data_IF_894316807757
#
_entry.id   IF_894316807757
#
_cell.length_a   1.000
_cell.length_b   1.000
_cell.length_c   1.000
_cell.angle_alpha   90.00
_cell.angle_beta   90.00
_cell.angle_gamma   90.00
#
_symmetry.space_group_name_H-M   'P 1'
#
loop_
_entity.id
_entity.type
_entity.pdbx_description
1 polymer ?
#
# COMPACT_ATOMS: atom_id res chain seq x y z
N UNK A 1 3.48 34.35 -4.78
CA UNK A 1 2.44 32.99 -4.52
C UNK A 1 3.28 32.15 -4.98
N UNK A 2 3.29 30.79 -3.72
CA UNK A 2 4.11 29.72 -3.83
C UNK A 2 3.23 28.81 -5.22
N UNK A 3 4.35 28.46 -6.17
CA UNK A 3 4.11 27.47 -7.15
C UNK A 3 4.23 25.81 -7.01
N UNK A 4 2.88 25.16 -7.21
CA UNK A 4 2.50 23.79 -7.28
C UNK A 4 2.10 23.54 -8.31
N UNK A 5 3.08 22.65 -8.41
CA UNK A 5 3.48 21.62 -9.63
C UNK A 5 2.72 20.47 -9.82
N UNK A 6 1.25 19.93 -10.73
CA UNK A 6 0.85 18.88 -10.38
C UNK A 6 1.38 18.09 -11.86
N UNK A 7 2.23 16.81 -11.43
CA UNK A 7 2.80 15.79 -12.54
C UNK A 7 1.27 14.90 -13.32
N UNK A 8 0.81 14.50 -12.19
CA UNK A 8 -0.29 13.70 -12.83
C UNK A 8 -1.72 13.77 -13.65
N UNK A 9 -1.73 13.66 -14.41
CA UNK A 9 -3.14 14.25 -15.44
C UNK A 9 -4.03 14.49 -14.97
N UNK A 10 -5.20 15.49 -15.60
CA UNK A 10 -5.84 15.68 -14.39
C UNK A 10 -7.66 15.62 -14.91
N UNK A 11 -8.82 14.87 -14.70
CA UNK A 11 -10.22 14.66 -15.16
C UNK A 11 -10.58 16.49 -14.93
N UNK A 12 -12.25 16.59 -15.03
CA UNK A 12 -12.56 17.69 -14.66
C UNK A 12 -12.92 17.97 -12.93
N UNK A 13 -13.18 16.81 -12.53
CA UNK A 13 -13.60 17.03 -11.25
C UNK A 13 -12.16 17.25 -10.68
N UNK A 14 -11.19 16.42 -10.77
CA UNK A 14 -10.14 17.17 -9.90
C UNK A 14 -9.24 18.39 -9.95
N UNK A 15 -9.52 18.85 -11.30
CA UNK A 15 -9.00 20.61 -11.81
C UNK A 15 -10.07 21.39 -11.12
N UNK A 16 -11.33 20.72 -10.91
CA UNK A 16 -11.88 21.73 -9.96
C UNK A 16 -11.67 22.18 -8.43
N UNK A 17 -11.26 20.52 -8.22
CA UNK A 17 -10.81 20.82 -6.71
C UNK A 17 -9.17 21.18 -6.70
N UNK A 18 -8.43 21.69 -7.44
CA UNK A 18 -7.69 21.99 -7.57
C UNK A 18 -7.80 23.94 -7.67
N UNK A 19 -8.52 24.20 -8.89
CA UNK A 19 -8.66 25.65 -8.52
C UNK A 19 -9.85 26.40 -7.12
N UNK A 20 -10.64 25.56 -6.53
CA UNK A 20 -10.99 25.90 -5.79
C UNK A 20 -9.83 25.63 -4.71
N UNK A 21 -8.91 24.84 -4.60
CA UNK A 21 -8.37 24.99 -3.28
C UNK A 21 -6.86 25.99 -3.56
N UNK A 22 -6.48 26.46 -4.80
CA UNK A 22 -5.60 27.33 -4.68
C UNK A 22 -5.95 28.98 -5.03
N UNK A 23 -7.14 29.34 -4.66
CA UNK A 23 -7.95 30.46 -4.44
C UNK A 23 -7.06 31.24 -3.39
N UNK A 24 -5.90 32.02 -3.43
CA UNK A 24 -5.66 32.70 -2.34
C UNK A 24 -4.42 32.07 -1.75
N UNK A 25 -4.39 30.67 -2.08
CA UNK A 25 -3.64 30.23 -1.29
C UNK A 25 -2.36 29.81 -1.99
N UNK A 26 -2.06 29.18 -3.03
CA UNK A 26 -0.64 28.86 -3.68
C UNK A 26 -1.20 28.86 -5.91
N UNK A 27 -0.18 29.56 -6.71
CA UNK A 27 -0.22 29.40 -7.87
C UNK A 27 -0.25 27.58 -8.53
N UNK A 28 -1.37 27.42 -9.23
CA UNK A 28 -1.24 25.77 -9.70
C UNK A 28 -1.01 25.85 -10.99
N UNK A 29 0.51 24.97 -11.09
CA UNK A 29 0.54 24.24 -12.70
C UNK A 29 -0.21 23.25 -12.70
N UNK A 30 -0.72 22.56 -13.70
CA UNK A 30 -0.76 21.12 -14.05
C UNK A 30 0.49 21.38 -15.43
N UNK A 31 0.85 20.27 -15.49
CA UNK A 31 2.42 19.96 -16.00
C UNK A 31 1.44 19.64 -17.56
N UNK A 32 0.64 18.81 -17.33
CA UNK A 32 -0.10 18.15 -18.81
C UNK A 32 -0.34 19.42 -19.76
N UNK A 33 -1.11 20.64 -19.27
CA UNK A 33 -1.57 21.71 -20.20
C UNK A 33 -0.73 22.43 -20.45
N UNK A 34 1.12 22.45 -20.14
CA UNK A 34 2.15 23.02 -20.55
C UNK A 34 2.50 22.47 -22.07
N UNK A 35 2.78 23.23 -22.90
CA UNK A 35 3.82 22.82 -23.97
C UNK A 35 5.12 22.39 -23.67
N UNK A 36 5.71 21.17 -24.18
CA UNK A 36 6.78 20.91 -23.86
C UNK A 36 7.97 21.74 -23.72
N UNK A 37 8.20 23.03 -24.74
CA UNK A 37 9.16 23.91 -23.96
C UNK A 37 8.81 24.86 -23.34
N UNK A 38 8.35 24.77 -22.19
CA UNK A 38 7.73 25.49 -20.95
C UNK A 38 7.60 24.39 -19.56
N UNK A 39 7.77 23.30 -19.99
CA UNK A 39 8.16 22.40 -18.77
C UNK A 39 9.44 22.65 -17.72
N UNK A 40 10.22 22.98 -18.42
CA UNK A 40 11.57 22.99 -17.84
C UNK A 40 11.53 23.73 -16.85
N UNK A 41 11.34 24.79 -17.10
CA UNK A 41 10.72 26.40 -16.93
C UNK A 41 9.45 26.29 -15.38
N UNK A 42 8.68 25.54 -15.84
CA UNK A 42 7.68 24.58 -14.53
C UNK A 42 8.40 24.19 -13.44
N UNK A 43 9.57 23.31 -13.78
CA UNK A 43 10.64 22.32 -12.88
C UNK A 43 10.94 23.20 -12.59
N UNK A 44 11.91 24.33 -12.83
CA UNK A 44 12.87 25.51 -12.03
C UNK A 44 12.05 26.44 -11.21
N UNK A 45 10.73 26.73 -11.13
CA UNK A 45 10.06 27.49 -10.38
C UNK A 45 9.20 26.99 -9.79
N UNK A 46 9.07 25.64 -9.18
CA UNK A 46 8.02 24.75 -8.52
C UNK A 46 8.96 24.76 -6.63
N UNK A 47 7.98 25.33 -6.03
CA UNK A 47 8.30 25.15 -4.87
C UNK A 47 7.61 23.78 -3.91
N UNK A 48 6.50 23.24 -4.83
CA UNK A 48 5.64 22.18 -4.22
C UNK A 48 5.51 21.07 -5.86
N UNK A 49 5.73 20.24 -5.61
CA UNK A 49 5.20 19.32 -6.36
C UNK A 49 4.10 18.61 -5.74
N UNK A 50 3.17 17.89 -6.67
CA UNK A 50 2.00 16.76 -6.40
C UNK A 50 1.92 15.79 -7.29
N UNK A 51 2.51 14.22 -7.03
CA UNK A 51 2.77 14.02 -7.78
C UNK A 51 2.06 11.86 -7.37
N UNK A 52 1.74 11.29 -8.39
CA UNK A 52 1.86 9.91 -8.22
C UNK A 52 2.67 9.26 -7.56
N UNK A 53 4.02 9.62 -7.76
CA UNK A 53 5.54 8.91 -7.57
C UNK A 53 5.99 8.33 -8.11
N UNK A 54 5.25 8.14 -9.25
CA UNK A 54 5.88 6.86 -10.69
C UNK A 54 7.31 7.76 -10.84
N UNK A 55 8.17 7.21 -10.67
CA UNK A 55 9.69 7.45 -11.08
C UNK A 55 9.66 8.35 -12.83
N UNK A 56 9.00 7.93 -13.79
CA UNK A 56 8.64 8.53 -15.08
C UNK A 56 7.80 9.80 -15.00
N UNK A 57 7.36 10.15 -13.44
CA UNK A 57 6.66 11.31 -13.83
C UNK A 57 7.81 12.32 -13.49
N UNK A 58 9.14 12.40 -13.05
CA UNK A 58 10.32 13.06 -12.62
C UNK A 58 11.24 12.65 -13.59
N UNK A 59 12.01 14.70 -14.16
CA UNK A 59 12.80 14.02 -15.25
C UNK A 59 14.26 13.82 -14.29
N UNK A 60 15.21 13.26 -15.05
CA UNK A 60 16.16 12.52 -14.41
C UNK A 60 16.86 13.27 -13.76
N UNK A 61 17.03 14.50 -14.19
CA UNK A 61 17.61 15.50 -14.04
C UNK A 61 16.86 16.74 -12.89
N UNK A 62 15.86 16.27 -12.43
CA UNK A 62 14.77 16.65 -11.22
C UNK A 62 16.04 17.86 -9.87
N UNK A 63 16.86 17.05 -9.41
CA UNK A 63 17.70 18.11 -8.50
C UNK A 63 18.62 19.20 -8.80
N UNK A 64 18.77 19.28 -10.24
CA UNK A 64 19.74 20.34 -10.49
C UNK A 64 18.36 21.15 -11.47
N UNK A 65 16.97 20.91 -11.81
CA UNK A 65 16.12 21.49 -12.26
C UNK A 65 15.47 22.49 -11.32
N UNK A 66 15.04 21.68 -10.10
CA UNK A 66 13.90 22.42 -9.11
C UNK A 66 14.64 22.75 -7.97
N UNK A 67 15.39 23.55 -8.05
CA UNK A 67 16.46 23.77 -6.78
C UNK A 67 15.55 24.61 -5.40
N UNK A 68 14.26 25.49 -5.76
CA UNK A 68 13.29 25.60 -5.03
C UNK A 68 12.46 24.76 -4.90
N UNK A 69 12.73 23.74 -5.00
CA UNK A 69 11.86 22.42 -3.95
C UNK A 69 11.82 22.48 -2.80
N UNK A 70 10.63 22.73 -1.88
CA UNK A 70 10.69 22.15 -1.09
C UNK A 70 9.75 21.15 -0.16
N UNK A 71 8.72 21.09 -0.92
CA UNK A 71 8.31 19.56 -1.01
C UNK A 71 7.93 19.06 -2.01
N UNK A 72 7.58 17.75 -1.37
CA UNK A 72 7.01 16.38 -2.44
C UNK A 72 5.59 15.70 -1.88
N UNK A 73 4.78 16.01 -2.00
CA UNK A 73 3.23 15.70 -2.14
C UNK A 73 3.10 14.37 -2.41
N UNK A 74 3.05 13.45 -2.11
CA UNK A 74 2.39 11.88 -2.88
C UNK A 74 1.20 11.86 -2.58
N UNK A 75 0.34 11.30 -3.73
CA UNK A 75 -1.10 11.25 -3.97
C UNK A 75 -1.53 9.81 -3.32
N UNK A 76 -0.16 9.08 -3.40
CA UNK A 76 -0.31 7.72 -2.48
C UNK A 76 -0.19 7.28 -1.29
N UNK A 77 -0.68 6.79 -0.43
CA UNK A 77 -0.08 6.00 0.64
C UNK A 77 1.18 5.86 0.99
N UNK A 78 1.92 4.73 -0.17
CA UNK A 78 2.92 3.93 -0.28
C UNK A 78 3.97 4.81 -1.24
N UNK A 79 4.75 5.07 -0.34
CA UNK A 79 5.80 5.83 -1.13
C UNK A 79 7.26 5.12 -1.45
N UNK A 80 7.26 3.68 -1.58
CA UNK A 80 8.47 3.08 -1.93
C UNK A 80 8.93 2.95 -2.92
N UNK A 81 8.20 3.32 -4.48
CA UNK A 81 8.58 3.90 -5.57
C UNK A 81 9.52 5.48 -6.27
N UNK A 82 9.24 6.27 -5.00
CA UNK A 82 9.92 7.52 -5.46
C UNK A 82 11.13 7.65 -5.41
N UNK A 83 11.75 8.37 -6.42
CA UNK A 83 12.93 8.50 -6.93
C UNK A 83 13.51 9.38 -5.64
N UNK A 84 13.89 9.09 -4.38
CA UNK A 84 14.08 10.14 -3.70
C UNK A 84 15.71 10.51 -3.45
N UNK A 85 16.25 10.26 -4.45
CA UNK A 85 17.68 10.60 -4.67
C UNK A 85 18.12 11.72 -6.21
N UNK A 86 16.46 11.84 -7.05
CA UNK A 86 15.92 12.81 -7.58
C UNK A 86 15.85 14.31 -6.74
N UNK A 87 15.36 14.27 -5.65
CA UNK A 87 14.99 15.77 -4.94
C UNK A 87 16.11 16.08 -4.07
N UNK A 88 16.28 17.49 -4.54
CA UNK A 88 17.13 18.39 -4.43
C UNK A 88 17.34 18.06 -2.43
N UNK A 89 18.43 18.20 -1.97
CA UNK A 89 18.93 18.43 -0.57
C UNK A 89 17.92 19.21 0.28
N UNK A 90 17.21 18.48 1.35
CA UNK A 90 16.70 19.37 2.59
C UNK A 90 14.65 19.16 1.57
N UNK A 91 14.31 18.86 0.43
CA UNK A 91 13.28 18.71 -0.01
C UNK A 91 12.46 17.92 0.90
N UNK A 92 11.27 17.84 2.17
CA UNK A 92 10.44 17.45 2.96
C UNK A 92 9.14 16.62 1.59
N UNK A 93 9.71 15.16 2.06
CA UNK A 93 8.78 14.55 1.49
C UNK A 93 7.29 14.06 2.12
N UNK A 94 6.15 14.58 1.95
CA UNK A 94 5.12 13.35 2.52
C UNK A 94 3.88 12.81 1.68
N UNK A 95 3.70 11.54 2.21
CA UNK A 95 2.78 10.63 1.74
C UNK A 95 1.15 11.10 1.90
N UNK A 96 0.59 10.49 1.45
CA UNK A 96 -0.94 10.36 1.41
C UNK A 96 -1.18 9.53 2.73
N UNK A 97 -0.28 9.31 3.67
CA UNK A 97 -1.52 8.01 4.78
C UNK A 97 -2.41 8.71 5.31
N UNK A 98 -3.43 7.51 5.12
CA UNK A 98 -5.06 8.26 5.72
C UNK A 98 -6.06 8.27 4.62
N UNK A 99 -5.43 8.67 3.40
CA UNK A 99 -6.50 8.99 2.68
C UNK A 99 -7.50 7.96 1.94
N UNK A 100 -7.22 6.41 2.04
CA UNK A 100 -7.34 5.66 1.48
C UNK A 100 -8.07 4.51 2.58
N UNK A 101 -7.45 4.71 3.93
CA UNK A 101 -7.86 3.95 5.02
C UNK A 101 -8.89 3.12 4.99
N UNK A 102 -10.56 3.64 4.76
CA UNK A 102 -11.89 2.98 4.80
C UNK A 102 -11.69 2.05 3.38
N UNK A 103 -11.88 2.52 2.32
CA UNK A 103 -11.98 1.57 0.97
C UNK A 103 -10.51 0.17 1.78
N UNK A 104 -9.79 0.44 1.59
CA UNK A 104 -8.15 -0.77 1.64
C UNK A 104 -8.87 -1.04 2.97
N UNK A 105 -9.22 -0.86 3.67
CA UNK A 105 -9.91 -1.39 4.97
C UNK A 105 -11.06 -2.20 4.83
N UNK A 106 -11.88 -1.90 4.07
CA UNK A 106 -13.11 -2.71 3.33
C UNK A 106 -12.69 -4.11 2.31
N UNK A 107 -11.60 -3.45 1.35
CA UNK A 107 -11.01 -4.84 0.77
C UNK A 107 -10.26 -5.95 1.63
N UNK A 108 -9.85 -5.10 2.22
CA UNK A 108 -8.82 -6.12 3.42
C UNK A 108 -9.49 -7.13 3.97
N UNK A 109 -11.13 -6.62 4.48
CA UNK A 109 -12.29 -7.38 5.26
C UNK A 109 -12.83 -8.25 4.34
N UNK A 110 -12.92 -8.11 2.67
CA UNK A 110 -13.45 -8.87 1.74
C UNK A 110 -12.60 -9.66 1.93
N UNK A 111 -11.69 -9.94 1.71
CA UNK A 111 -10.91 -10.75 1.27
C UNK A 111 -10.16 -12.08 2.09
N UNK A 112 -10.16 -10.97 3.39
CA UNK A 112 -10.22 -12.35 4.83
C UNK A 112 -11.34 -12.71 5.36
N UNK A 113 -12.37 -12.41 5.22
CA UNK A 113 -14.13 -13.39 5.12
C UNK A 113 -13.71 -14.02 3.72
N UNK A 114 -13.60 -13.71 2.68
CA UNK A 114 -13.54 -14.38 1.38
C UNK A 114 -12.83 -15.95 1.83
N UNK A 115 -11.22 -15.74 2.35
CA UNK A 115 -10.39 -16.74 2.76
C UNK A 115 -11.17 -17.32 3.57
N UNK A 116 -11.68 -16.74 5.04
CA UNK A 116 -12.47 -17.57 5.65
C UNK A 116 -13.60 -18.73 5.65
N UNK A 117 -14.51 -18.18 4.05
CA UNK A 117 -15.29 -18.89 4.09
C UNK A 117 -15.27 -19.91 2.75
N UNK A 118 -13.96 -19.70 2.73
CA UNK A 118 -13.81 -20.21 0.95
C UNK A 118 -14.69 -19.98 -0.21
N UNK A 119 -14.94 -18.64 -0.46
CA UNK A 119 -16.14 -18.53 -1.05
C UNK A 119 -15.56 -18.42 -2.42
N UNK A 120 -14.24 -18.10 -3.09
CA UNK A 120 -14.13 -18.43 -4.06
C UNK A 120 -14.13 -20.12 -4.32
N UNK A 121 -13.92 -20.69 -3.60
CA UNK A 121 -13.35 -22.04 -4.00
C UNK A 121 -14.55 -23.01 -4.25
N UNK A 122 -15.96 -22.30 -3.13
CA UNK A 122 -17.02 -22.96 -2.97
C UNK A 122 -18.12 -22.45 -4.54
N UNK A 123 -17.37 -21.33 -5.15
CA UNK A 123 -18.16 -20.52 -6.23
C UNK A 123 -17.60 -21.40 -7.36
N UNK A 124 -16.91 -22.13 -7.39
CA UNK A 124 -15.96 -22.83 -8.78
C UNK A 124 -16.34 -24.51 -8.06
N UNK A 125 -16.37 -24.66 -7.03
CA UNK A 125 -17.39 -25.71 -6.97
C UNK A 125 -18.50 -25.95 -7.54
N UNK A 126 -19.35 -24.96 -6.81
CA UNK A 126 -21.03 -24.98 -7.68
C UNK A 126 -20.98 -24.76 -9.00
N UNK A 127 -19.76 -23.89 -9.74
CA UNK A 127 -19.70 -24.18 -10.84
C UNK A 127 -19.31 -25.35 -11.75
N UNK A 128 -18.84 -26.12 -11.36
CA UNK A 128 -18.38 -27.45 -12.00
C UNK A 128 -19.60 -28.62 -11.17
N UNK A 129 -20.30 -28.18 -10.67
CA UNK A 129 -21.82 -29.20 -10.06
C UNK A 129 -21.14 -29.79 -8.91
N UNK A 130 -20.27 -29.21 -8.36
CA UNK A 130 -20.12 -29.94 -6.46
C UNK A 130 -21.14 -29.22 -5.57
N UNK A 131 -21.68 -30.08 -5.33
CA UNK A 131 -22.26 -29.63 -3.78
C UNK A 131 -22.11 -30.65 -2.89
N UNK A 132 -21.36 -30.20 -2.26
CA UNK A 132 -20.97 -30.71 -0.92
C UNK A 132 -21.08 -29.18 0.11
N UNK A 133 -21.99 -30.11 1.14
CA UNK A 133 -22.61 -29.57 1.98
C UNK A 133 -21.35 -29.94 3.84
N UNK A 134 -20.53 -30.63 3.75
CA UNK A 134 -19.90 -31.68 4.78
C UNK A 134 -18.81 -30.42 4.81
N UNK A 135 -18.43 -29.34 4.10
CA UNK A 135 -17.31 -28.09 4.84
C UNK A 135 -17.02 -27.59 5.77
N UNK A 136 -16.22 -27.39 6.75
CA UNK A 136 -16.30 -26.53 7.20
C UNK A 136 -15.22 -25.49 7.37
N UNK A 137 -15.97 -24.04 7.70
CA UNK A 137 -15.46 -22.93 7.01
C UNK A 137 -14.93 -22.44 8.97
N UNK A 138 -13.82 -21.49 8.53
CA UNK A 138 -13.32 -20.17 9.96
C UNK A 138 -14.68 -19.65 10.21
N UNK A 139 -14.53 -19.45 11.56
CA UNK A 139 -15.38 -18.39 12.25
C UNK A 139 -14.61 -16.78 12.51
N UNK A 140 -15.07 -15.85 12.17
CA UNK A 140 -14.07 -14.82 12.64
C UNK A 140 -14.25 -14.68 14.00
N UNK A 141 -15.05 -14.55 14.11
CA UNK A 141 -15.56 -14.49 15.76
C UNK A 141 -14.84 -15.13 16.63
N UNK A 142 -14.35 -14.50 17.90
CA UNK A 142 -13.60 -15.66 18.81
C UNK A 142 -11.43 -15.98 18.16
N UNK A 143 -11.74 -15.46 16.61
CA UNK A 143 -10.17 -15.71 16.58
C UNK A 143 -9.12 -14.71 16.75
N UNK A 144 -8.16 -14.95 16.55
CA UNK A 144 -6.87 -13.75 16.75
C UNK A 144 -6.16 -13.42 15.53
N UNK A 145 -6.77 -12.43 14.92
CA UNK A 145 -6.31 -11.52 13.42
C UNK A 145 -5.06 -10.46 14.60
N UNK A 146 -3.77 -11.10 13.90
CA UNK A 146 -2.58 -10.39 13.67
C UNK A 146 -2.29 -9.37 12.96
N UNK A 147 -2.09 -7.84 13.40
CA UNK A 147 -2.62 -7.01 12.05
C UNK A 147 -1.22 -6.21 12.39
N UNK A 148 -0.42 -6.20 10.89
CA UNK A 148 0.80 -5.68 11.51
C UNK A 148 1.08 -4.50 10.40
N UNK A 149 1.67 -3.33 11.27
CA UNK A 149 0.78 -1.93 10.71
C UNK A 149 -0.41 -1.52 11.52
N UNK A 150 -0.65 -0.65 12.80
CA UNK A 150 -1.58 0.52 13.04
C UNK A 150 -1.48 1.40 12.47
N UNK A 151 -0.97 1.86 11.00
CA UNK A 151 -1.60 3.10 10.06
C UNK A 151 -3.03 3.49 10.25
N UNK A 152 -2.80 4.10 9.36
CA UNK A 152 -4.57 4.62 9.13
C UNK A 152 -5.72 3.34 8.36
N UNK A 153 -4.64 2.43 7.69
CA UNK A 153 -5.39 1.29 7.10
C UNK A 153 -5.45 0.44 8.08
N UNK A 154 -4.42 -0.28 8.78
CA UNK A 154 -4.63 -0.90 9.57
C UNK A 154 -5.54 -0.75 11.11
N UNK A 155 -5.20 0.57 11.75
CA UNK A 155 -6.83 1.00 12.41
C UNK A 155 -8.05 0.57 12.00
N UNK A 156 -8.10 1.53 11.12
CA UNK A 156 -9.54 0.78 10.26
C UNK A 156 -10.16 -0.68 10.21
N UNK A 157 -8.72 -1.35 9.67
CA UNK A 157 -8.83 -2.98 9.76
C UNK A 157 -9.35 -3.37 10.98
N UNK A 158 -8.56 -3.41 12.16
CA UNK A 158 -8.91 -3.40 13.65
C UNK A 158 -9.88 -3.41 14.10
N UNK A 159 -10.18 -2.00 14.04
CA UNK A 159 -11.84 -1.55 14.70
C UNK A 159 -12.82 -2.19 13.52
N UNK A 160 -12.90 -3.44 12.52
CA UNK A 160 -13.67 -3.55 11.59
C UNK A 160 -13.64 -5.25 12.05
N UNK A 161 -12.51 -5.71 12.52
CA UNK A 161 -12.04 -7.08 13.16
C UNK A 161 -12.85 -7.38 14.48
N UNK A 162 -12.61 -5.97 15.19
CA UNK A 162 -13.25 -5.81 16.46
C UNK A 162 -15.19 -5.67 16.01
N UNK A 163 -15.40 -5.28 15.34
CA UNK A 163 -16.98 -5.51 14.86
C UNK A 163 -17.50 -7.18 14.55
N UNK A 164 -16.40 -7.64 14.58
CA UNK A 164 -17.08 -9.32 14.27
C UNK A 164 -16.39 -10.16 15.57
N UNK A 165 -16.01 -9.79 16.76
CA UNK A 165 -16.05 -10.33 18.03
C UNK A 165 -14.45 -10.99 17.73
N UNK A 166 -13.57 -10.81 16.96
CA UNK A 166 -11.94 -11.28 16.75
C UNK A 166 -11.36 -10.54 17.96
N UNK A 167 -10.14 -10.81 18.09
CA UNK A 167 -9.64 -10.67 19.14
C UNK A 167 -8.02 -9.97 18.37
N UNK A 168 -8.25 -9.08 18.60
CA UNK A 168 -7.00 -8.00 17.78
C UNK A 168 -5.72 -7.72 18.21
N UNK A 169 -4.58 -8.30 17.78
CA UNK A 169 -3.14 -7.94 18.15
C UNK A 169 -2.70 -7.32 16.84
N UNK A 170 -1.97 -5.86 17.38
CA UNK A 170 -1.88 -4.70 16.05
C UNK A 170 -0.08 -4.78 16.35
N UNK A 171 0.60 -4.76 15.31
CA UNK A 171 2.23 -4.76 15.79
C UNK A 171 2.52 -3.13 14.87
N UNK A 172 3.35 -2.80 15.87
CA UNK A 172 3.52 -1.21 15.58
C UNK A 172 4.53 -0.84 15.51
N UNK A 173 5.72 0.32 15.62
CA UNK A 173 7.12 0.58 15.80
C UNK A 173 7.18 0.62 17.32
N UNK A 174 6.03 1.45 17.85
CA UNK A 174 5.87 2.17 18.92
C UNK A 174 4.90 1.15 20.18
N UNK A 175 4.77 0.69 21.42
CA UNK A 175 3.70 -0.11 21.94
C UNK A 175 3.01 1.41 22.55
N UNK A 176 2.78 2.38 22.11
CA UNK A 176 2.03 3.50 22.11
C UNK A 176 0.67 3.53 22.46
N UNK A 177 -0.25 3.25 23.78
CA UNK A 177 -1.72 2.39 23.73
C UNK A 177 -2.65 2.72 21.98
N UNK A 178 -2.67 2.29 21.73
CA UNK A 178 -3.84 2.31 20.39
C UNK A 178 -5.14 1.74 20.59
N UNK A 179 -6.44 2.55 21.14
CA UNK A 179 -7.85 1.89 21.69
C UNK A 179 -8.31 0.86 20.09
N UNK A 180 -8.38 0.71 19.14
CA UNK A 180 -8.36 -0.04 18.05
C UNK A 180 -7.88 -1.19 18.15
N UNK A 181 -6.54 -1.76 19.10
CA UNK A 181 -6.79 -3.20 19.17
C UNK A 181 -6.20 -3.81 20.69
N UNK A 182 -6.83 -4.79 20.98
CA UNK A 182 -6.77 -5.43 21.79
C UNK A 182 -5.46 -5.73 22.76
N UNK A 183 -4.32 -6.01 22.05
CA UNK A 183 -3.14 -5.93 22.63
C UNK A 183 -2.27 -5.21 21.34
N UNK A 184 -0.83 -4.70 21.54
CA UNK A 184 -0.27 -4.26 21.49
C UNK A 184 1.43 -4.74 21.40
N UNK A 185 2.23 -5.03 19.81
CA UNK A 185 3.10 -5.61 20.47
C UNK A 185 4.36 -4.75 19.05
N UNK A 186 5.49 -5.16 18.89
CA UNK A 186 6.26 -4.55 18.17
C UNK A 186 6.71 -5.66 16.86
N UNK A 187 7.71 -5.65 15.94
CA UNK A 187 8.22 -6.93 15.47
C UNK A 187 8.84 -7.74 15.91
N UNK A 188 9.35 -7.47 16.84
CA UNK A 188 10.16 -8.28 17.79
C UNK A 188 9.12 -9.21 18.57
N UNK A 189 8.26 -9.13 18.97
CA UNK A 189 7.21 -9.62 19.34
C UNK A 189 6.56 -10.64 18.46
N UNK A 190 6.88 -10.72 17.02
CA UNK A 190 5.83 -11.70 15.95
C UNK A 190 5.94 -13.03 16.44
N UNK A 191 7.39 -13.82 17.10
CA UNK A 191 7.20 -15.22 17.33
C UNK A 191 6.34 -15.47 18.44
N UNK A 192 6.19 -14.34 19.58
CA UNK A 192 5.44 -14.67 20.32
C UNK A 192 3.73 -14.63 19.54
N UNK A 193 3.47 -14.17 18.74
CA UNK A 193 2.24 -13.96 18.43
C UNK A 193 1.29 -14.38 17.37
N UNK A 194 2.27 -14.94 16.66
CA UNK A 194 2.55 -15.94 15.19
C UNK A 194 1.72 -17.31 15.24
N UNK A 195 2.47 -18.08 16.62
CA UNK A 195 1.54 -19.37 16.47
C UNK A 195 0.66 -19.46 17.09
N UNK A 196 -0.29 -18.33 17.71
CA UNK A 196 -1.70 -17.95 18.01
C UNK A 196 -3.00 -17.34 16.95
N UNK A 197 -2.21 -17.18 15.90
CA UNK A 197 -2.49 -16.30 14.98
C UNK A 197 -3.76 -17.45 14.12
N UNK A 198 -4.92 -17.07 13.72
CA UNK A 198 -5.72 -17.51 12.80
C UNK A 198 -5.82 -16.52 11.71
N UNK A 199 -6.01 -15.25 11.68
CA UNK A 199 -5.31 -14.40 10.30
C UNK A 199 -3.99 -13.75 10.87
N UNK A 200 -3.29 -13.08 9.98
CA UNK A 200 -2.59 -12.38 9.66
C UNK A 200 -2.16 -11.13 8.32
N UNK A 201 -3.19 -9.51 8.62
CA UNK A 201 -2.86 -8.90 7.75
C UNK A 201 -1.93 -8.14 7.85
N UNK A 202 -1.09 -8.04 6.49
CA UNK A 202 0.05 -6.83 5.80
C UNK A 202 -0.71 -5.67 5.97
N UNK A 203 -0.69 -4.47 7.03
CA UNK A 203 -0.72 -2.85 6.69
C UNK A 203 -0.06 -1.76 6.71
N UNK A 204 1.82 -2.84 6.82
CA UNK A 204 2.69 -1.92 6.73
C UNK A 204 3.26 -1.59 5.64
N UNK A 205 4.38 -0.15 5.93
CA UNK A 205 5.05 -0.02 4.39
C UNK A 205 6.29 -1.28 4.10
N UNK A 206 6.41 -0.96 2.71
CA UNK A 206 7.52 -1.57 2.05
C UNK A 206 8.39 -0.38 2.64
N UNK A 207 10.00 -0.54 3.50
CA UNK A 207 10.88 -0.38 3.64
C UNK A 207 12.26 -1.28 3.88
N UNK A 208 13.34 -1.01 3.65
CA UNK A 208 14.56 -1.46 4.10
C UNK A 208 14.04 -2.74 5.30
N UNK A 209 14.08 -2.06 6.20
CA UNK A 209 13.32 -3.44 6.93
C UNK A 209 11.99 -4.54 7.17
N UNK A 210 11.62 -4.03 6.21
CA UNK A 210 10.10 -4.84 6.39
C UNK A 210 10.35 -5.88 5.39
N UNK A 211 11.47 -5.41 4.06
CA UNK A 211 11.18 -6.55 2.91
C UNK A 211 11.48 -7.73 3.25
N UNK A 212 10.34 -8.52 2.67
CA UNK A 212 10.79 -9.94 3.07
C UNK A 212 10.57 -10.55 4.53
N UNK A 213 9.88 -9.36 5.33
CA UNK A 213 9.78 -9.79 6.91
C UNK A 213 8.57 -11.33 6.72
N UNK A 214 7.83 -11.23 5.52
CA UNK A 214 6.98 -12.21 5.81
C UNK A 214 8.18 -13.95 4.85
N UNK A 215 8.99 -14.51 5.36
CA UNK A 215 9.87 -15.30 4.81
C UNK A 215 9.22 -16.72 5.39
N UNK A 216 9.93 -18.05 5.28
CA UNK A 216 9.56 -19.22 5.46
C UNK A 216 9.62 -19.35 6.93
N UNK A 217 10.78 -18.98 7.39
CA UNK A 217 10.56 -19.10 9.33
C UNK A 217 9.11 -18.17 9.94
N UNK A 218 8.44 -17.06 9.60
CA UNK A 218 7.66 -16.08 9.64
C UNK A 218 6.38 -17.33 9.46
N UNK A 219 6.43 -18.11 8.13
CA UNK A 219 4.75 -18.80 7.72
C UNK A 219 5.58 -19.82 8.32
N UNK A 220 6.35 -20.96 8.32
CA UNK A 220 6.53 -21.75 9.59
C UNK A 220 5.62 -21.81 11.45
N UNK A 221 5.78 -20.20 11.56
CA UNK A 221 5.15 -20.63 12.94
C UNK A 221 3.84 -19.97 12.87
N UNK A 222 3.12 -19.48 11.44
CA UNK A 222 1.95 -19.74 11.54
C UNK A 222 1.30 -21.09 11.70
N UNK A 223 -0.35 -21.11 12.30
CA UNK A 223 -1.22 -22.37 11.98
C UNK A 223 -1.18 -22.58 10.34
N UNK A 224 -1.11 -24.13 10.76
CA UNK A 224 -1.49 -24.98 8.98
C UNK A 224 -2.65 -24.49 8.30
N UNK A 225 -3.82 -23.77 9.13
CA UNK A 225 -4.68 -23.17 8.35
C UNK A 225 -5.18 -21.96 8.38
N UNK A 226 -3.88 -20.85 9.05
CA UNK A 226 -3.90 -19.53 9.37
C UNK A 226 -4.34 -19.16 7.81
N UNK A 227 -4.86 -17.41 8.12
CA UNK A 227 -5.01 -17.02 6.54
C UNK A 227 -3.85 -15.30 6.46
N UNK A 228 -3.45 -15.85 5.03
CA UNK A 228 -2.22 -14.30 5.28
C UNK A 228 -3.33 -13.18 4.38
N UNK A 229 -3.43 -12.00 4.71
CA UNK A 229 -3.99 -10.97 3.67
C UNK A 229 -3.01 -10.19 3.63
N UNK A 230 -2.34 -9.94 2.16
CA UNK A 230 -1.85 -8.72 2.00
C UNK A 230 -2.30 -8.02 1.05
N UNK A 231 -2.58 -6.26 1.62
CA UNK A 231 -3.20 -5.54 0.76
C UNK A 231 -2.13 -4.08 0.87
N UNK A 232 -0.79 -3.81 1.24
CA UNK A 232 0.36 -3.29 1.35
C UNK A 232 0.86 -3.41 0.45
N UNK A 233 2.45 -4.30 0.57
CA UNK A 233 2.88 -4.72 -1.00
C UNK A 233 3.74 -6.13 -1.33
N UNK A 234 3.41 -6.49 -2.06
CA UNK A 234 3.85 -7.87 -2.78
C UNK A 234 5.21 -8.05 -1.87
N UNK A 235 6.44 -7.18 -2.66
CA UNK A 235 7.66 -7.57 -1.48
C UNK A 235 8.06 -7.27 0.12
N UNK A 236 6.84 -7.56 0.66
CA UNK A 236 6.40 -7.82 2.28
C UNK A 236 7.08 -9.33 2.40
N UNK A 237 6.74 -10.09 1.43
CA UNK A 237 6.61 -11.57 1.19
C UNK A 237 7.38 -12.00 0.56
N UNK A 238 8.50 -12.89 0.94
CA UNK A 238 9.61 -13.62 -0.14
C UNK A 238 8.47 -14.58 -0.63
N UNK A 239 8.93 -14.51 -2.29
CA UNK A 239 7.60 -15.18 -3.53
C UNK A 239 7.50 -16.47 -3.07
N UNK A 240 8.74 -16.76 -3.16
CA UNK A 240 9.14 -18.42 -3.32
C UNK A 240 8.91 -19.32 -1.77
N UNK A 241 9.01 -18.64 -0.76
CA UNK A 241 8.87 -19.05 0.35
C UNK A 241 7.12 -19.29 0.39
N UNK A 242 6.32 -18.60 0.20
CA UNK A 242 5.11 -18.02 0.11
C UNK A 242 4.39 -19.30 -0.81
N UNK A 243 4.63 -19.75 -1.99
CA UNK A 243 4.16 -20.26 -2.97
C UNK A 243 4.28 -22.00 -2.59
N UNK A 244 5.63 -22.05 -1.91
CA UNK A 244 5.96 -23.48 -1.28
C UNK A 244 5.19 -24.02 0.06
N UNK A 245 5.03 -22.60 0.93
CA UNK A 245 4.70 -23.26 2.26
C UNK A 245 2.52 -22.92 1.61
N UNK A 246 2.01 -22.49 0.77
CA UNK A 246 0.93 -22.89 0.25
C UNK A 246 1.14 -24.34 -0.40
N UNK A 247 1.60 -24.48 -1.38
CA UNK A 247 1.82 -25.84 -1.81
C UNK A 247 1.98 -26.83 -0.98
N UNK A 248 2.39 -26.94 0.65
CA UNK A 248 2.52 -27.79 1.34
C UNK A 248 1.41 -27.81 2.43
N UNK A 249 0.98 -26.62 2.58
CA UNK A 249 -0.34 -26.35 3.34
C UNK A 249 -1.33 -26.03 2.80
N UNK A 250 -2.12 -27.35 2.45
CA UNK A 250 -3.48 -27.07 1.56
C UNK A 250 -4.46 -26.20 2.68
N UNK A 251 -4.70 -26.06 3.82
CA UNK A 251 -5.42 -25.28 4.45
C UNK A 251 -5.12 -24.47 5.22
N UNK A 252 -3.70 -23.26 4.70
CA UNK A 252 -3.64 -22.38 4.98
C UNK A 252 -3.70 -21.48 3.45
N UNK A 253 -4.14 -19.85 3.79
CA UNK A 253 -5.22 -19.07 2.74
C UNK A 253 -4.47 -18.15 2.69
N UNK A 254 -3.66 -17.67 1.28
CA UNK A 254 -3.81 -16.60 1.16
C UNK A 254 -4.82 -15.47 0.17
N UNK A 255 -4.70 -14.37 0.58
CA UNK A 255 -5.37 -13.33 -0.48
C UNK A 255 -4.64 -11.88 -0.35
N UNK A 256 -4.33 -11.83 -1.50
CA UNK A 256 -3.31 -10.73 -2.11
C UNK A 256 -3.77 -9.74 -3.09
N UNK A 257 -3.72 -8.32 -2.72
CA UNK A 257 -4.14 -7.62 -3.85
C UNK A 257 -3.18 -7.04 -4.36
N UNK A 258 -1.92 -6.95 -3.30
CA UNK A 258 -0.50 -6.43 -3.77
C UNK A 258 0.34 -7.55 -4.49
N UNK A 259 1.56 -6.96 -5.56
CA UNK A 259 2.33 -8.16 -6.24
C UNK A 259 3.85 -7.85 -6.30
N UNK A 260 4.44 -8.65 -6.40
CA UNK A 260 5.96 -8.60 -6.52
C UNK A 260 6.24 -7.84 -7.59
N UNK A 261 5.84 -7.77 -9.18
CA UNK A 261 6.09 -7.17 -10.69
C UNK A 261 4.55 -6.35 -10.70
N UNK A 262 4.37 -5.91 -11.89
CA UNK A 262 3.70 -5.16 -11.94
C UNK A 262 3.79 -5.19 -13.48
N UNK A 263 2.86 -5.68 -14.31
CA UNK A 263 2.78 -5.79 -15.65
C UNK A 263 2.38 -4.29 -16.51
N UNK A 264 3.35 -3.55 -17.58
CA UNK A 264 2.84 -2.77 -18.12
C UNK A 264 1.59 -2.40 -19.12
N UNK A 265 1.16 -3.80 -19.09
CA UNK A 265 -0.22 -4.00 -20.18
C UNK A 265 -0.91 -3.84 -18.97
N UNK A 266 -2.73 -4.70 -19.55
CA UNK A 266 -3.67 -5.02 -18.55
C UNK A 266 -3.37 -6.66 -18.98
N UNK A 267 -2.68 -6.89 -19.80
CA UNK A 267 -2.23 -8.33 -19.65
C UNK A 267 -0.93 -8.66 -19.11
N UNK A 268 -0.95 -9.93 -18.26
CA UNK A 268 0.49 -10.35 -17.86
C UNK A 268 0.35 -11.07 -16.12
N UNK A 269 1.21 -11.51 -15.65
CA UNK A 269 1.13 -12.31 -14.56
C UNK A 269 1.96 -10.87 -13.47
N UNK A 270 1.57 -10.65 -12.21
CA UNK A 270 2.32 -10.22 -11.39
C UNK A 270 3.74 -10.65 -10.68
N UNK A 271 3.50 -12.04 -10.76
CA UNK A 271 4.60 -12.90 -10.16
C UNK A 271 4.95 -13.58 -10.90
N UNK A 272 6.37 -14.41 -10.39
CA UNK A 272 6.96 -15.70 -11.14
C UNK A 272 6.83 -16.61 -11.01
N UNK A 273 6.03 -16.97 -9.57
CA UNK A 273 5.73 -19.05 -9.54
C UNK A 273 4.13 -18.87 -9.70
N UNK A 274 3.60 -19.95 -10.18
CA UNK A 274 2.07 -20.48 -10.60
C UNK A 274 1.67 -19.95 -9.57
N UNK A 275 0.94 -19.38 -9.03
CA UNK A 275 -0.11 -18.78 -7.90
C UNK A 275 -1.13 -19.33 -8.65
N UNK A 276 -1.60 -18.92 -9.76
CA UNK A 276 -3.10 -19.17 -10.22
C UNK A 276 -3.48 -20.39 -10.38
N UNK A 277 -2.41 -21.60 -10.01
CA UNK A 277 -2.64 -23.10 -10.45
C UNK A 277 -2.96 -23.72 -8.59
N UNK A 278 -2.87 -22.73 -7.60
CA UNK A 278 -3.22 -22.79 -6.25
C UNK A 278 -4.61 -22.95 -5.69
N UNK A 279 -5.62 -23.28 -5.28
CA UNK A 279 -6.92 -23.62 -4.71
C UNK A 279 -6.84 -22.38 -3.77
N UNK A 280 -5.53 -22.47 -3.01
CA UNK A 280 -5.93 -22.05 -1.60
C UNK A 280 -5.18 -20.44 -1.55
N UNK A 281 -5.77 -19.58 -3.00
CA UNK A 281 -4.82 -18.51 -3.17
C UNK A 281 -6.02 -17.40 -3.91
N UNK A 282 -6.63 -16.12 -3.23
CA UNK A 282 -7.24 -15.23 -3.48
C UNK A 282 -6.73 -14.21 -3.92
N UNK A 283 -7.03 -13.87 -5.73
CA UNK A 283 -6.05 -12.82 -6.07
C UNK A 283 -6.65 -11.64 -6.24
N UNK A 284 -6.73 -10.38 -6.47
CA UNK A 284 -7.10 -8.84 -6.94
C UNK A 284 -6.04 -8.31 -7.23
N UNK A 285 -5.89 -7.35 -8.56
CA UNK A 285 -5.09 -6.74 -9.10
C UNK A 285 -4.58 -5.53 -8.77
N UNK A 286 -4.43 -5.60 -6.92
CA UNK A 286 -4.23 -3.90 -6.77
C UNK A 286 -5.25 -3.14 -7.25
N UNK A 287 -6.61 -3.33 -6.32
CA UNK A 287 -7.85 -2.08 -6.89
C UNK A 287 -8.19 -2.26 -5.29
N UNK A 288 -7.67 -2.49 -4.09
CA UNK A 288 -8.42 -2.17 -2.70
C UNK A 288 -8.50 -0.79 -2.58
N UNK A 289 -8.21 0.38 -3.31
CA UNK A 289 -8.74 1.57 -3.51
C UNK A 289 -9.63 2.31 -4.40
N UNK A 290 -10.15 1.20 -5.37
CA UNK A 290 -10.86 1.47 -6.77
C UNK A 290 -12.11 1.82 -5.82
N UNK A 291 -12.67 2.96 -5.40
CA UNK A 291 -14.25 3.42 -5.21
C UNK A 291 -14.42 4.51 -5.75
N UNK A 292 -15.61 4.67 -6.01
CA UNK A 292 -16.24 6.22 -6.62
C UNK A 292 -15.35 7.43 -5.50
N UNK A 293 -15.30 8.53 -6.40
CA UNK A 293 -14.53 9.61 -5.71
C UNK A 293 -13.27 9.76 -4.74
N UNK A 294 -13.22 8.37 -4.66
CA UNK A 294 -11.40 8.08 -3.97
C UNK A 294 -10.35 8.96 -4.55
N UNK A 295 -10.44 9.09 -5.87
CA UNK A 295 -9.50 9.98 -5.88
C UNK A 295 -9.47 11.63 -6.07
N UNK A 296 -10.73 11.64 -5.87
CA UNK A 296 -10.99 13.41 -5.93
C UNK A 296 -10.53 13.86 -4.15
N UNK A 297 -11.24 12.42 -2.82
CA UNK A 297 -10.71 12.66 -1.74
C UNK A 297 -9.08 12.76 -1.55
N UNK A 298 -8.83 11.50 -2.29
CA UNK A 298 -7.25 11.61 -1.75
C UNK A 298 -6.80 13.08 -2.73
N UNK A 299 -6.85 13.78 -3.25
CA UNK A 299 -6.47 14.88 -3.56
C UNK A 299 -6.73 16.14 -2.47
N UNK A 300 -8.16 16.54 -2.20
CA UNK A 300 -8.54 17.02 -1.65
C UNK A 300 -7.74 17.18 0.02
N UNK A 301 -7.43 15.41 0.54
CA UNK A 301 -6.24 15.43 1.75
C UNK A 301 -4.47 15.91 1.40
N UNK A 302 -4.92 15.47 0.28
CA UNK A 302 -2.97 16.21 0.01
C UNK A 302 -2.88 17.73 -0.42
N UNK A 303 -3.89 18.64 -0.80
CA UNK A 303 -4.07 19.80 -1.00
C UNK A 303 -4.49 20.69 0.50
N UNK A 304 -4.67 19.60 1.14
CA UNK A 304 -5.05 20.40 2.53
C UNK A 304 -3.74 19.92 3.07
N UNK A 305 -2.70 19.48 2.90
CA UNK A 305 -1.33 19.53 3.88
C UNK A 305 -0.11 20.27 2.87
N UNK A 306 -0.65 20.26 1.67
CA UNK A 306 0.00 21.48 0.64
C UNK A 306 -0.23 22.77 1.45
N UNK A 307 -1.56 23.04 1.59
CA UNK A 307 -1.92 24.36 2.33
C UNK A 307 -1.20 24.60 3.65
N UNK A 308 -1.26 23.46 4.18
CA UNK A 308 -0.58 23.61 5.98
C UNK A 308 0.70 24.08 6.09
N UNK A 309 1.65 23.06 4.82
CA UNK A 309 2.82 23.80 4.97
C UNK A 309 3.28 25.12 4.01
N UNK A 310 2.76 25.41 3.38
CA UNK A 310 2.45 26.97 2.67
C UNK A 310 2.12 27.81 3.64
N UNK A 311 0.99 27.60 5.03
CA UNK A 311 1.15 28.58 5.97
C UNK A 311 1.98 28.27 7.03
N UNK A 312 3.23 27.80 6.61
CA UNK A 312 4.09 27.87 7.69
C UNK A 312 4.02 26.10 8.76
N UNK A 313 3.10 25.73 8.54
CA UNK A 313 2.71 24.73 9.69
C UNK A 313 3.29 23.32 8.98
N UNK A 314 3.77 22.72 10.27
CA UNK A 314 4.74 20.89 10.05
C UNK A 314 3.35 19.99 9.50
N UNK A 315 3.46 19.75 8.35
CA UNK A 315 3.02 18.98 7.22
C UNK A 315 2.76 17.38 7.75
N UNK A 316 1.78 16.64 7.83
CA UNK A 316 1.38 15.32 8.13
C UNK A 316 2.03 14.39 7.21
N UNK A 317 2.18 13.14 7.67
CA UNK A 317 2.85 11.90 6.89
C UNK A 317 4.37 12.10 6.37
N UNK A 318 5.34 13.02 7.38
CA UNK A 318 6.40 13.13 6.42
C UNK A 318 7.04 12.16 6.60
N UNK A 319 7.60 11.51 5.64
CA UNK A 319 8.55 10.06 5.21
C UNK A 319 10.39 10.78 5.42
N UNK A 320 10.66 9.78 6.37
CA UNK A 320 12.32 9.28 6.31
C UNK A 320 12.58 8.60 4.56
N UNK A 321 13.24 9.15 3.71
CA UNK A 321 14.13 8.70 2.97
C UNK A 321 14.84 7.77 2.95
N UNK A 322 15.75 7.72 4.33
CA UNK A 322 16.90 6.76 4.79
C UNK A 322 16.05 5.80 5.04
N UNK A 323 14.57 5.68 5.45
CA UNK A 323 13.75 3.84 5.35
C UNK A 323 13.86 3.10 4.25
N UNK A 324 14.20 3.87 2.91
CA UNK A 324 13.66 3.43 1.78
C UNK A 324 15.28 2.97 1.65
N UNK A 325 14.74 1.77 -0.02
CA UNK A 325 15.67 1.47 -0.86
C UNK A 325 16.19 2.47 -1.78
N UNK A 326 17.66 2.27 -1.84
CA UNK A 326 17.72 3.59 -3.03
C UNK A 326 17.13 2.73 -4.35
N UNK A 327 16.60 3.38 -5.24
CA UNK A 327 16.11 3.23 -6.83
C UNK A 327 17.65 2.46 -7.46
N UNK A 328 17.25 1.17 -7.90
CA UNK A 328 18.51 0.37 -8.66
C UNK A 328 19.32 -0.35 -8.33
N UNK A 329 19.05 -0.85 -6.97
CA UNK A 329 19.74 -2.03 -6.66
C UNK A 329 19.46 -3.03 -6.75
N UNK A 330 17.84 -3.33 -7.26
CA UNK A 330 17.41 -4.34 -7.61
C UNK A 330 16.99 -5.31 -9.29
N UNK A 331 17.16 -4.13 -9.93
CA UNK A 331 17.13 -4.18 -11.36
C UNK A 331 18.32 -5.07 -12.40
N UNK A 332 19.29 -5.39 -11.68
CA UNK A 332 20.67 -5.87 -12.40
C UNK A 332 20.68 -7.38 -12.21
N UNK A 333 20.20 -8.29 -11.74
CA UNK A 333 19.95 -9.66 -11.44
C UNK A 333 19.03 -10.60 -12.23
N UNK A 334 18.20 -9.66 -13.24
CA UNK A 334 17.56 -10.78 -13.90
C UNK A 334 17.93 -10.52 -15.06
N UNK A 335 18.63 -10.18 -15.74
CA UNK A 335 19.08 -9.88 -17.30
C UNK A 335 20.36 -10.98 -17.43
N UNK A 336 20.53 -11.77 -17.64
CA UNK A 336 21.41 -13.08 -18.44
C UNK A 336 21.27 -14.38 -18.15
N UNK A 337 20.19 -15.10 -18.74
CA UNK A 337 20.65 -16.69 -19.29
C UNK A 337 19.60 -16.77 -20.55
N UNK A 338 21.16 -17.33 -21.48
CA UNK A 338 20.75 -17.14 -23.07
C UNK A 338 19.88 -18.21 -23.65
#
# INVERSE_FOLDING_TARGET
MARVLFTPPMDAERRDIVGRKARGAFDAVILEDLPENERDAAWATADVIVSMGFPREFPPDLREKARNLRLVQALVAGVDHLPFDRFPPGTIVCSNAGAYSVSVAEHAMALLLAAAKDIVLRTDEIRRGIFDQGVTNKALAGSTVVILGLGGIGSEIARRCKAFDAHVVGIARSRTAREVADEIGTIDDLPRYLPGADAVVLALPLTRATAGIVDRGFLGRMKDDAILVNIARGKLIVEDDLFDHLKAHPRFRAALDTWWTYPDTKQGRPFHRPFQDLPNVIMTPHVAPMVPGQRARALEVALANVVRFLHGEKPHNVVDPSEYAKPGADQRKNGTVG
#
